data_IF_111712700796
#
_entry.id   IF_111712700796
#
_cell.length_a   1.000
_cell.length_b   1.000
_cell.length_c   1.000
_cell.angle_alpha   90.00
_cell.angle_beta   90.00
_cell.angle_gamma   90.00
#
_symmetry.space_group_name_H-M   'P 1'
#
loop_
_entity.id
_entity.type
_entity.pdbx_description
1 polymer ?
#
# COMPACT_ATOMS: atom_id res chain seq x y z
N UNK A 1 -22.49 -8.49 16.37
CA UNK A 1 -21.84 -9.48 18.00
C UNK A 1 -20.66 -9.92 17.80
N UNK A 2 -20.42 -10.35 16.73
CA UNK A 2 -19.06 -11.56 16.77
C UNK A 2 -17.95 -10.55 16.08
N UNK A 3 -18.73 -9.83 15.00
CA UNK A 3 -17.85 -8.50 14.23
C UNK A 3 -17.51 -7.93 15.21
N UNK A 4 -18.17 -7.53 16.83
CA UNK A 4 -17.72 -6.19 17.23
C UNK A 4 -16.61 -6.70 18.11
N UNK A 5 -16.42 -7.51 18.57
CA UNK A 5 -15.57 -8.47 19.80
C UNK A 5 -13.55 -8.20 18.37
N UNK A 6 -14.03 -8.50 17.17
CA UNK A 6 -13.19 -8.32 16.54
C UNK A 6 -12.41 -7.33 16.19
N UNK A 7 -13.14 -6.02 16.00
CA UNK A 7 -12.49 -4.97 16.26
C UNK A 7 -12.01 -4.04 17.04
N UNK A 8 -12.81 -4.63 18.73
CA UNK A 8 -12.13 -4.00 19.69
C UNK A 8 -11.24 -4.72 20.42
N UNK A 9 -10.62 -5.83 19.87
CA UNK A 9 -9.35 -6.30 20.10
C UNK A 9 -8.35 -6.00 19.17
N UNK A 10 -9.02 -5.70 17.93
CA UNK A 10 -7.63 -5.10 17.41
C UNK A 10 -7.01 -3.60 17.73
N UNK A 11 -7.75 -3.22 18.29
CA UNK A 11 -8.13 -1.61 18.92
C UNK A 11 -7.47 -1.74 20.35
N UNK A 12 -7.44 -2.29 20.98
CA UNK A 12 -6.72 -3.20 22.46
C UNK A 12 -5.15 -3.42 21.77
N UNK A 13 -5.10 -4.21 20.77
CA UNK A 13 -3.87 -4.86 20.69
C UNK A 13 -2.87 -3.38 20.41
N UNK A 14 -3.22 -2.60 19.49
CA UNK A 14 -2.91 -1.14 19.29
C UNK A 14 -2.22 -0.43 20.18
N UNK A 15 -3.37 -0.38 20.91
CA UNK A 15 -3.12 0.46 22.32
C UNK A 15 -2.15 -0.22 23.35
N UNK A 16 -1.69 -1.63 23.39
CA UNK A 16 -0.89 -1.90 24.25
C UNK A 16 0.55 -1.73 23.68
N UNK A 17 0.40 -2.10 22.31
CA UNK A 17 1.71 -1.90 21.64
C UNK A 17 2.27 -0.29 21.92
N UNK A 18 1.61 0.74 22.01
CA UNK A 18 1.62 2.32 22.05
C UNK A 18 1.71 2.39 23.04
N UNK A 19 0.98 1.96 24.66
CA UNK A 19 1.52 1.78 26.20
C UNK A 19 2.77 1.15 26.31
N UNK A 20 2.89 -0.79 25.74
CA UNK A 20 4.48 -0.95 26.01
C UNK A 20 5.37 0.08 25.36
N UNK A 21 5.29 0.58 24.51
CA UNK A 21 6.37 1.48 23.96
C UNK A 21 6.61 2.64 24.88
N UNK A 22 5.87 3.04 25.42
CA UNK A 22 5.84 4.12 26.38
C UNK A 22 6.74 3.64 27.83
N UNK A 23 6.15 2.12 28.00
CA UNK A 23 7.17 1.69 28.83
C UNK A 23 9.05 1.44 29.04
N UNK A 24 9.37 1.36 27.28
CA UNK A 24 10.93 0.83 27.14
C UNK A 24 11.75 2.28 27.43
N UNK A 25 13.05 2.53 27.60
CA UNK A 25 13.91 3.11 27.61
C UNK A 25 14.19 3.86 26.44
N UNK A 26 14.43 5.63 26.77
CA UNK A 26 14.56 6.64 25.81
C UNK A 26 15.34 6.01 24.10
N UNK A 27 16.30 5.22 24.35
CA UNK A 27 16.90 4.83 23.10
C UNK A 27 16.24 3.65 22.70
N UNK A 28 15.71 2.92 23.39
CA UNK A 28 14.44 1.40 22.81
C UNK A 28 13.13 2.69 21.62
N UNK A 29 12.96 2.98 22.44
CA UNK A 29 11.95 4.31 21.73
C UNK A 29 12.17 4.70 20.49
N UNK A 30 13.43 5.01 20.37
CA UNK A 30 13.93 5.16 19.60
C UNK A 30 14.55 4.36 18.04
N UNK A 31 14.83 3.11 18.82
CA UNK A 31 15.11 2.55 17.49
C UNK A 31 13.60 1.94 17.28
N UNK A 32 12.96 1.57 18.15
CA UNK A 32 11.32 1.22 17.76
C UNK A 32 10.63 1.83 16.73
N UNK A 33 10.47 3.48 16.76
CA UNK A 33 10.32 4.43 15.70
C UNK A 33 11.21 4.27 14.58
N UNK A 34 12.19 4.33 14.65
CA UNK A 34 13.06 4.01 13.25
C UNK A 34 12.70 2.84 12.53
N UNK A 35 12.40 1.67 13.36
CA UNK A 35 11.84 0.29 12.68
C UNK A 35 10.84 0.69 12.07
N UNK A 36 9.45 0.88 12.57
CA UNK A 36 8.64 1.35 12.35
C UNK A 36 8.43 2.35 10.85
N UNK A 37 9.20 3.27 10.97
CA UNK A 37 9.82 4.20 9.44
C UNK A 37 9.98 3.44 8.56
N UNK A 38 10.65 2.23 8.90
CA UNK A 38 11.42 1.69 7.59
C UNK A 38 10.57 0.52 7.50
N UNK A 39 10.00 -0.29 8.50
CA UNK A 39 8.82 -0.89 7.95
C UNK A 39 7.89 -0.31 6.64
N UNK A 40 7.03 0.85 7.57
CA UNK A 40 6.18 1.83 6.70
C UNK A 40 6.41 2.12 5.38
N UNK A 41 7.99 2.81 5.56
CA UNK A 41 8.37 2.84 4.18
C UNK A 41 8.70 1.71 3.11
N UNK A 42 8.88 0.45 3.80
CA UNK A 42 9.10 -1.18 2.81
C UNK A 42 7.31 -1.07 2.20
N UNK A 43 6.79 -0.80 3.26
CA UNK A 43 5.56 -1.54 2.37
C UNK A 43 4.92 -0.32 1.71
N UNK A 44 4.85 0.67 2.20
CA UNK A 44 4.80 1.65 0.56
C UNK A 44 5.67 1.90 -0.49
N UNK A 45 6.99 1.30 -0.30
CA UNK A 45 7.92 0.95 -1.61
C UNK A 45 7.55 -0.40 -2.17
N UNK A 46 6.93 -1.69 -1.56
CA UNK A 46 6.75 -2.40 -2.37
C UNK A 46 4.96 -2.49 -2.99
N UNK A 47 3.99 -1.74 -1.91
CA UNK A 47 2.96 -1.34 -2.35
C UNK A 47 2.85 -0.46 -3.61
N UNK A 48 3.10 0.78 -3.81
CA UNK A 48 3.90 1.36 -4.72
C UNK A 48 4.52 0.90 -5.77
N UNK A 49 5.30 -0.12 -5.96
CA UNK A 49 5.80 -0.90 -6.85
C UNK A 49 4.59 -1.86 -7.74
N UNK A 50 4.23 -2.50 -6.55
CA UNK A 50 2.66 -3.25 -7.10
C UNK A 50 1.69 -2.46 -7.63
N UNK A 51 1.85 -1.40 -7.55
CA UNK A 51 0.23 -0.52 -7.43
C UNK A 51 0.72 -0.18 -8.88
N UNK A 52 1.77 0.17 -9.43
CA UNK A 52 2.46 0.46 -10.76
C UNK A 52 2.47 -0.91 -11.45
N UNK A 53 2.91 -1.63 -11.33
CA UNK A 53 3.20 -3.03 -12.06
C UNK A 53 1.55 -2.93 -12.50
N UNK A 54 0.90 -3.19 -11.61
CA UNK A 54 -0.91 -3.27 -11.89
C UNK A 54 -1.49 -2.39 -12.66
N UNK A 55 -1.28 -0.68 -12.51
CA UNK A 55 -1.35 0.49 -13.39
C UNK A 55 -0.34 -0.26 -14.99
N UNK A 56 0.43 0.08 -14.57
CA UNK A 56 1.14 -1.18 -16.26
C UNK A 56 0.56 -1.59 -17.41
N UNK A 57 -0.04 -2.94 -15.97
CA UNK A 57 -0.32 -4.13 -16.81
C UNK A 57 -2.23 -4.31 -17.31
N UNK A 58 -2.77 -3.35 -16.48
CA UNK A 58 -4.15 -3.35 -16.65
C UNK A 58 -4.52 -1.89 -16.92
N UNK A 59 -4.03 -0.85 -16.81
CA UNK A 59 -4.72 0.58 -17.00
C UNK A 59 -3.98 1.26 -18.38
N UNK A 60 -2.69 1.14 -18.28
CA UNK A 60 -1.73 1.32 -19.81
C UNK A 60 -2.28 0.45 -20.84
N UNK A 61 -2.10 -0.74 -20.29
CA UNK A 61 -2.91 -1.61 -21.52
C UNK A 61 -3.95 -1.40 -22.30
N UNK A 62 -5.08 -0.90 -21.10
CA UNK A 62 -6.48 -0.80 -21.47
C UNK A 62 -6.72 0.68 -22.35
N UNK A 63 -5.33 1.90 -21.55
CA UNK A 63 -5.80 3.55 -22.26
C UNK A 63 -4.88 3.06 -23.39
N UNK A 64 -3.75 2.54 -23.42
CA UNK A 64 -2.67 2.01 -25.15
C UNK A 64 -3.82 0.90 -26.22
N UNK A 65 -3.98 0.31 -25.38
CA UNK A 65 -5.07 -0.60 -26.09
C UNK A 65 -6.22 0.14 -27.02
N UNK A 66 -6.91 0.91 -25.71
CA UNK A 66 -8.24 2.34 -25.93
C UNK A 66 -7.73 2.77 -27.15
N UNK A 67 -6.11 3.59 -27.09
CA UNK A 67 -6.07 4.68 -27.95
C UNK A 67 -5.86 3.97 -29.31
N UNK A 68 -5.04 2.45 -29.28
CA UNK A 68 -4.95 2.02 -30.73
C UNK A 68 -6.18 1.58 -31.15
N UNK A 69 -7.09 1.33 -30.90
CA UNK A 69 -8.54 0.57 -31.86
C UNK A 69 -8.96 1.98 -32.37
N UNK A 70 -8.70 3.02 -32.01
CA UNK A 70 -9.05 4.49 -32.13
C UNK A 70 -8.16 4.78 -33.78
N UNK A 71 -6.87 3.99 -33.74
CA UNK A 71 -6.15 4.68 -34.80
C UNK A 71 -6.15 3.72 -35.87
N UNK A 72 -6.20 2.72 -35.44
CA UNK A 72 -6.07 1.26 -36.78
C UNK A 72 -7.41 1.35 -38.24
N UNK A 73 -8.29 1.90 -37.93
CA UNK A 73 -9.02 2.24 -38.80
C UNK A 73 -9.75 3.30 -39.53
N UNK A 74 -8.51 3.34 -40.65
CA UNK A 74 -8.70 4.50 -41.34
C UNK A 74 -7.00 5.11 -42.38
N UNK A 75 -6.74 3.91 -42.63
CA UNK A 75 -5.27 4.08 -43.92
C UNK A 75 -6.46 3.55 -45.12
N UNK A 76 -6.72 4.56 -45.99
CA UNK A 76 -7.05 4.37 -46.99
C UNK A 76 -6.24 4.00 -48.14
N UNK A 77 -5.61 3.01 -48.53
CA UNK A 77 -5.21 2.98 -49.72
C UNK A 77 -5.30 3.42 -50.98
N UNK A 78 -4.02 4.23 -51.49
CA UNK A 78 -4.19 4.52 -52.84
C UNK A 78 -5.04 4.74 -53.40
#
# INVERSE_FOLDING_TARGET
>A
MAGEMSWVGKKIHLYNVTMGLYMLDWWERCLFNILVLILLWFICFNGSRFATDVYESHLKARIFQGANYGMGIGMPSS
#
